data_IF_071759173823
#
_entry.id   IF_071759173823
#
_cell.length_a   1.000
_cell.length_b   1.000
_cell.length_c   1.000
_cell.angle_alpha   90.00
_cell.angle_beta   90.00
_cell.angle_gamma   90.00
#
_symmetry.space_group_name_H-M   'P 1'
#
loop_
_entity.id
_entity.type
_entity.pdbx_description
1 polymer ?
#
# COMPACT_ATOMS: atom_id res chain seq x y z
N UNK A 1 -6.81 -20.07 -1.61
CA UNK A 1 -6.12 -19.80 -0.60
C UNK A 1 -5.90 -18.58 -0.32
N UNK A 2 -6.83 -18.19 0.50
CA UNK A 2 -6.51 -16.45 0.91
C UNK A 2 -5.49 -16.32 1.67
N UNK A 3 -3.96 -15.78 1.43
CA UNK A 3 -3.09 -15.60 2.48
C UNK A 3 -3.74 -13.89 2.67
N UNK A 4 -4.22 -14.92 4.17
CA UNK A 4 -4.06 -13.57 4.96
C UNK A 4 -3.11 -12.12 5.11
N UNK A 5 -3.34 -11.19 3.41
CA UNK A 5 -2.52 -10.62 3.91
C UNK A 5 -2.82 -9.23 5.06
N UNK A 6 -2.42 -9.60 6.38
CA UNK A 6 -2.69 -8.88 7.33
C UNK A 6 -1.11 -7.65 6.60
N UNK A 7 -1.92 -6.96 6.63
CA UNK A 7 -0.21 -5.82 5.97
C UNK A 7 0.58 -6.00 7.09
N UNK A 8 2.18 -5.86 6.90
CA UNK A 8 2.81 -6.08 7.61
C UNK A 8 3.23 -4.33 8.05
N UNK A 9 2.16 -3.98 8.87
CA UNK A 9 2.19 -2.54 9.43
C UNK A 9 3.37 -2.10 10.55
N UNK A 10 3.97 -1.29 9.44
CA UNK A 10 4.83 -0.40 10.32
C UNK A 10 4.60 0.18 11.59
N UNK A 11 5.12 -0.23 12.75
CA UNK A 11 4.36 0.92 13.68
C UNK A 11 5.81 1.69 14.54
N UNK A 12 5.78 2.70 14.69
CA UNK A 12 7.26 3.40 15.37
C UNK A 12 7.28 4.03 16.85
N UNK A 13 5.94 3.46 17.15
CA UNK A 13 5.56 3.57 18.85
C UNK A 13 5.11 2.62 19.16
N UNK A 14 4.93 2.15 20.64
CA UNK A 14 4.73 1.10 21.71
C UNK A 14 4.72 0.98 22.54
N UNK A 15 3.53 0.69 23.65
CA UNK A 15 3.96 0.41 24.70
C UNK A 15 4.94 -0.64 25.28
N UNK A 16 5.57 -0.19 26.54
CA UNK A 16 6.39 -0.94 27.32
C UNK A 16 5.77 -2.01 28.18
N UNK A 17 6.42 -2.85 28.64
CA UNK A 17 5.44 -3.90 29.75
C UNK A 17 4.92 -2.86 31.01
N UNK A 18 4.88 -1.75 31.21
CA UNK A 18 4.79 -0.81 32.18
C UNK A 18 4.12 -0.03 31.80
N UNK A 19 3.40 -0.30 30.20
CA UNK A 19 2.53 1.00 29.80
C UNK A 19 3.09 2.17 29.04
N UNK A 20 4.39 2.50 29.35
CA UNK A 20 5.11 3.84 28.50
C UNK A 20 5.32 3.30 27.43
N UNK A 21 5.31 4.78 26.72
CA UNK A 21 5.63 5.25 25.61
C UNK A 21 6.99 5.04 25.55
N UNK A 22 7.09 4.02 24.08
CA UNK A 22 8.26 3.96 23.48
C UNK A 22 8.50 4.11 22.14
N UNK A 23 9.49 4.59 21.55
CA UNK A 23 10.02 5.28 20.26
C UNK A 23 10.91 4.21 19.62
N UNK A 24 10.24 3.58 18.70
CA UNK A 24 11.29 2.69 18.52
C UNK A 24 12.48 2.25 17.88
N UNK A 25 12.78 4.02 17.31
CA UNK A 25 14.24 4.52 16.89
C UNK A 25 15.12 4.12 18.44
N UNK A 26 14.54 4.43 19.59
CA UNK A 26 15.09 4.90 20.82
C UNK A 26 15.46 3.17 21.80
N UNK A 27 14.40 1.92 21.41
CA UNK A 27 14.56 0.77 21.90
C UNK A 27 16.14 0.29 22.10
N UNK A 28 17.04 0.17 22.99
CA UNK A 28 17.82 -0.40 23.02
C UNK A 28 17.45 -2.21 22.68
N UNK A 29 18.44 -2.94 21.93
CA UNK A 29 17.92 -4.09 21.84
C UNK A 29 18.50 -5.06 22.99
N UNK A 30 17.57 -5.02 23.89
CA UNK A 30 17.85 -5.76 25.15
C UNK A 30 17.08 -7.32 25.27
N UNK A 31 17.40 -8.16 25.89
CA UNK A 31 17.24 -9.30 25.05
C UNK A 31 16.00 -10.06 25.81
N UNK A 32 14.63 -9.24 26.17
CA UNK A 32 13.87 -9.57 26.96
C UNK A 32 12.40 -8.43 27.27
N UNK A 33 12.91 -7.27 25.95
CA UNK A 33 12.24 -6.43 26.03
C UNK A 33 10.58 -7.16 25.27
N UNK A 34 9.26 -6.83 25.47
CA UNK A 34 7.94 -7.23 25.54
C UNK A 34 7.86 -5.48 24.92
N UNK A 35 6.74 -5.45 23.71
CA UNK A 35 6.42 -4.56 23.37
C UNK A 35 4.35 -4.74 22.60
N UNK A 36 3.88 -3.94 23.72
CA UNK A 36 2.71 -4.03 23.10
C UNK A 36 1.85 -2.97 22.25
N UNK A 37 0.90 -3.01 21.34
CA UNK A 37 0.34 -2.26 20.63
C UNK A 37 -0.38 -0.67 21.42
N UNK A 38 -0.29 0.40 20.91
CA UNK A 38 -0.87 1.62 21.70
C UNK A 38 -2.51 1.06 21.18
N UNK A 39 -2.98 0.44 20.25
CA UNK A 39 -4.03 0.92 19.85
C UNK A 39 -5.00 -0.90 20.96
N UNK A 40 -4.61 -1.95 20.75
CA UNK A 40 -5.06 -2.89 21.02
C UNK A 40 -4.73 -4.19 21.89
N UNK A 41 -2.89 -3.34 22.48
CA UNK A 41 -2.24 -4.11 23.39
C UNK A 41 -1.96 -5.43 22.66
N UNK A 42 -2.10 -6.11 21.54
CA UNK A 42 -1.33 -7.12 20.89
C UNK A 42 0.19 -7.03 21.11
N UNK A 43 0.54 -8.03 21.65
CA UNK A 43 2.15 -8.06 21.31
C UNK A 43 2.87 -7.51 19.89
N UNK A 44 4.00 -7.01 20.09
CA UNK A 44 5.15 -6.12 18.85
C UNK A 44 6.39 -6.91 18.66
N UNK A 45 6.85 -7.12 17.67
CA UNK A 45 8.05 -7.68 17.58
C UNK A 45 8.45 -6.27 16.84
N UNK A 46 10.02 -5.80 17.56
CA UNK A 46 10.73 -4.65 16.85
C UNK A 46 11.62 -5.41 15.68
N UNK A 47 11.23 -4.90 14.52
CA UNK A 47 12.46 -5.02 13.23
C UNK A 47 13.52 -3.88 13.19
N UNK A 48 14.78 -4.37 13.06
CA UNK A 48 16.19 -3.33 13.32
C UNK A 48 17.03 -3.80 12.17
N UNK A 49 16.59 -5.14 11.38
CA UNK A 49 17.71 -6.04 10.70
C UNK A 49 18.01 -5.37 9.22
N UNK A 50 17.39 -4.43 8.81
CA UNK A 50 17.53 -3.70 7.80
C UNK A 50 18.19 -2.64 7.85
N UNK A 51 19.24 -2.92 7.14
CA UNK A 51 20.49 -1.57 6.90
C UNK A 51 19.95 -0.20 5.97
N UNK A 52 20.14 0.61 6.99
CA UNK A 52 19.43 2.22 5.92
C UNK A 52 18.17 2.39 6.58
N UNK A 53 17.15 1.58 7.27
CA UNK A 53 16.02 2.05 7.54
C UNK A 53 16.35 1.96 9.02
N UNK A 54 15.33 2.79 9.64
CA UNK A 54 15.14 3.75 11.04
C UNK A 54 14.07 2.29 11.60
N UNK A 55 14.44 1.50 12.93
CA UNK A 55 13.80 0.56 13.24
C UNK A 55 12.70 0.83 13.91
N UNK A 56 11.22 -0.53 13.56
CA UNK A 56 9.92 -0.29 13.39
C UNK A 56 9.24 -1.40 14.11
N UNK A 57 8.37 -1.20 14.47
CA UNK A 57 7.64 -2.56 15.20
C UNK A 57 6.57 -3.19 13.98
N UNK A 58 6.34 -4.28 14.21
CA UNK A 58 5.41 -5.17 13.75
C UNK A 58 4.58 -5.82 14.56
N UNK A 59 3.15 -5.89 14.36
CA UNK A 59 2.63 -7.16 15.24
C UNK A 59 2.72 -8.66 15.17
N UNK A 60 2.96 -9.07 16.00
CA UNK A 60 2.81 -10.82 16.23
C UNK A 60 1.98 -11.04 17.28
N UNK A 61 1.04 -11.20 16.31
CA UNK A 61 0.00 -12.05 17.46
C UNK A 61 0.24 -13.41 17.65
N UNK A 62 -0.12 -13.82 19.00
CA UNK A 62 -0.66 -15.51 19.00
C UNK A 62 -2.00 -15.86 18.74
N UNK A 63 -2.10 -17.42 18.78
CA UNK A 63 -3.72 -17.74 18.93
C UNK A 63 -4.34 -17.16 19.75
N UNK A 64 -4.46 -16.30 21.19
CA UNK A 64 -5.01 -15.65 22.21
C UNK A 64 -5.07 -13.95 21.61
N UNK A 65 -4.49 -13.20 20.88
CA UNK A 65 -4.45 -12.02 20.72
C UNK A 65 -4.82 -11.45 19.07
N UNK A 66 -5.25 -12.68 18.46
CA UNK A 66 -5.88 -12.56 17.22
C UNK A 66 -7.16 -11.55 17.08
N UNK A 67 -7.78 -12.22 18.09
CA UNK A 67 -9.50 -11.51 18.15
C UNK A 67 -8.93 -9.66 18.55
N UNK A 68 -7.87 -9.56 19.07
CA UNK A 68 -7.33 -8.29 19.73
C UNK A 68 -7.09 -7.56 17.96
N UNK A 69 -6.47 -8.22 17.69
CA UNK A 69 -5.68 -7.48 16.33
C UNK A 69 -6.58 -7.53 15.26
N UNK A 70 -7.60 -7.98 15.15
CA UNK A 70 -9.32 -7.54 14.32
C UNK A 70 -9.83 -7.01 14.74
N UNK A 71 -9.43 -5.72 15.73
CA UNK A 71 -10.36 -4.45 16.37
C UNK A 71 -9.04 -3.50 16.42
N UNK A 72 -7.71 -3.44 15.97
CA UNK A 72 -6.74 -2.69 16.00
C UNK A 72 -7.19 -1.70 15.24
N UNK A 73 -7.20 -0.27 15.66
CA UNK A 73 -7.52 0.98 14.91
C UNK A 73 -6.03 1.32 13.98
N UNK A 74 -4.99 0.75 13.89
CA UNK A 74 -3.78 1.15 13.29
C UNK A 74 -3.90 0.31 11.76
N UNK A 75 -4.20 -1.22 12.11
CA UNK A 75 -4.76 -2.26 10.80
C UNK A 75 -5.65 -1.86 10.54
N UNK A 76 -6.59 -1.42 10.74
CA UNK A 76 -8.28 -1.53 10.08
C UNK A 76 -8.30 0.18 9.40
N UNK A 77 -7.29 0.73 9.72
CA UNK A 77 -6.33 2.24 9.04
C UNK A 77 -6.17 1.62 7.58
N UNK A 78 -5.27 1.19 7.56
CA UNK A 78 -4.25 0.96 6.60
C UNK A 78 -4.79 -0.33 5.92
N UNK A 79 -6.04 -1.25 6.31
CA UNK A 79 -6.71 -1.98 5.57
C UNK A 79 -7.70 -1.25 4.99
N UNK A 80 -8.52 0.11 5.44
CA UNK A 80 -9.62 0.95 4.91
C UNK A 80 -8.30 1.10 3.74
N UNK A 81 -7.86 1.61 3.55
CA UNK A 81 -6.50 2.51 2.41
C UNK A 81 -6.62 1.35 1.61
N UNK A 82 -5.83 0.42 1.98
CA UNK A 82 -5.37 -0.42 0.27
C UNK A 82 -7.13 -0.61 0.27
N UNK A 83 -8.40 -1.17 0.65
CA UNK A 83 -9.63 -1.01 -0.01
C UNK A 83 -10.11 0.38 -1.30
N UNK A 84 -9.74 1.37 -0.13
CA UNK A 84 -9.95 2.53 -1.34
C UNK A 84 -9.43 2.60 -2.17
N UNK A 85 -7.64 2.27 -2.01
CA UNK A 85 -7.04 2.41 -3.17
C UNK A 85 -7.10 1.53 -4.75
N UNK A 86 -7.46 -0.14 -4.15
CA UNK A 86 -8.06 -0.73 -4.81
C UNK A 86 -9.00 -0.30 -6.12
N UNK A 87 -10.19 0.36 -5.26
CA UNK A 87 -11.73 0.84 -5.67
C UNK A 87 -10.63 2.06 -6.76
N UNK A 88 -10.16 2.82 -6.20
CA UNK A 88 -10.10 4.22 -7.09
C UNK A 88 -8.90 3.24 -8.35
N UNK A 89 -8.02 2.30 -8.06
CA UNK A 89 -7.56 1.82 -9.49
C UNK A 89 -8.60 1.04 -10.56
N UNK A 90 -9.00 0.69 -9.61
CA UNK A 90 -10.41 -0.31 -10.60
C UNK A 90 -11.23 0.60 -11.34
N UNK A 91 -11.24 2.25 -10.81
CA UNK A 91 -12.69 2.73 -11.22
C UNK A 91 -11.91 3.53 -12.29
N UNK A 92 -10.55 3.94 -12.42
CA UNK A 92 -9.58 4.59 -13.58
C UNK A 92 -9.40 3.56 -14.53
N UNK A 93 -9.07 2.19 -14.45
CA UNK A 93 -9.00 1.40 -15.29
C UNK A 93 -9.99 0.46 -15.98
N UNK A 94 -11.01 1.33 -15.28
CA UNK A 94 -12.76 0.80 -16.18
C UNK A 94 -13.79 2.50 -16.79
N UNK A 95 -12.55 3.62 -16.63
CA UNK A 95 -13.25 4.86 -17.16
C UNK A 95 -12.36 4.67 -18.67
N UNK A 96 -13.69 5.18 -19.45
CA UNK A 96 -13.26 4.97 -20.79
C UNK A 96 -11.96 5.67 -21.32
N UNK A 97 -10.83 4.74 -21.87
CA UNK A 97 -9.69 5.16 -22.46
C UNK A 97 -10.55 6.49 -23.09
N UNK A 98 -9.85 7.70 -22.49
CA UNK A 98 -10.08 9.34 -23.78
C UNK A 98 -9.64 8.57 -24.58
N UNK A 99 -10.35 8.34 -26.08
CA UNK A 99 -10.05 7.82 -27.13
C UNK A 99 -9.83 9.90 -27.65
N UNK A 100 -8.48 10.49 -27.68
CA UNK A 100 -8.47 10.90 -28.12
C UNK A 100 -8.34 11.51 -29.46
N UNK A 101 -9.73 11.58 -29.67
CA UNK A 101 -10.25 11.83 -31.24
C UNK A 101 -9.54 12.88 -31.99
N UNK A 102 -8.14 12.85 -32.86
CA UNK A 102 -7.24 13.86 -33.40
C UNK A 102 -7.91 13.62 -34.64
N UNK A 103 -7.77 15.32 -34.93
CA UNK A 103 -8.27 15.36 -36.51
C UNK A 103 -7.06 16.25 -37.08
N UNK A 104 -6.77 15.72 -38.31
CA UNK A 104 -5.65 15.66 -39.05
C UNK A 104 -6.03 16.01 -40.51
N UNK A 105 -5.26 17.45 -41.28
CA UNK A 105 -5.21 17.61 -42.60
C UNK A 105 -4.51 16.91 -43.27
N UNK A 106 -4.46 15.97 -44.63
CA UNK A 106 -3.54 15.92 -45.44
C UNK A 106 -3.24 17.12 -46.42
N UNK A 107 -2.20 17.30 -46.50
CA UNK A 107 -2.16 18.46 -47.52
C UNK A 107 -1.94 18.09 -48.86
N UNK A 108 -1.29 16.86 -49.39
CA UNK A 108 -1.44 16.50 -50.78
C UNK A 108 -2.74 15.80 -51.26
N UNK A 109 -3.84 15.00 -50.11
CA UNK A 109 -5.29 14.67 -50.59
C UNK A 109 -6.33 16.09 -50.72
N UNK A 110 -6.26 17.27 -49.82
CA UNK A 110 -6.69 18.13 -49.34
C UNK A 110 -7.53 17.59 -48.63
N UNK A 111 -7.55 17.03 -47.80
CA UNK A 111 -8.49 15.78 -47.21
C UNK A 111 -8.80 16.21 -45.41
N UNK A 112 -9.40 16.37 -44.18
CA UNK A 112 -9.57 15.80 -43.28
C UNK A 112 -9.57 14.88 -42.74
N UNK A 113 -9.16 14.14 -41.89
CA UNK A 113 -9.30 12.50 -41.31
C UNK A 113 -9.32 13.37 -39.67
N UNK A 114 -9.93 12.14 -39.49
CA UNK A 114 -10.69 11.60 -37.73
C UNK A 114 -9.93 10.16 -37.54
N UNK A 115 -9.36 10.07 -36.46
CA UNK A 115 -9.27 9.11 -36.02
C UNK A 115 -8.90 8.99 -34.39
N UNK A 116 -8.81 7.48 -33.42
CA UNK A 116 -8.50 7.23 -32.41
C UNK A 116 -6.56 7.30 -32.71
N UNK A 117 -6.17 7.58 -31.93
CA UNK A 117 -4.68 7.87 -31.53
C UNK A 117 -4.33 6.26 -30.60
N UNK A 118 -4.25 5.12 -31.30
CA UNK A 118 -3.75 4.04 -30.61
C UNK A 118 -2.17 4.14 -30.42
N UNK A 119 -2.04 4.57 -28.98
CA UNK A 119 -0.74 4.80 -28.50
C UNK A 119 0.19 3.63 -29.28
N UNK A 120 1.93 3.94 -29.51
CA UNK A 120 2.45 2.92 -30.34
C UNK A 120 2.43 1.78 -29.74
N UNK A 121 2.44 0.16 -29.43
CA UNK A 121 3.08 -0.64 -29.81
C UNK A 121 3.83 -0.57 -30.61
N UNK A 122 5.42 -0.48 -30.15
CA UNK A 122 6.27 -0.67 -31.30
C UNK A 122 6.12 -1.22 -32.67
N UNK A 123 5.42 -0.68 -34.00
CA UNK A 123 5.36 -1.84 -34.85
C UNK A 123 4.51 -0.44 -35.88
N UNK A 124 5.73 0.11 -36.62
CA UNK A 124 5.65 1.55 -37.94
C UNK A 124 4.71 0.92 -38.40
N UNK A 125 3.85 0.67 -38.88
CA UNK A 125 2.90 0.89 -40.22
C UNK A 125 1.97 0.95 -40.77
N UNK A 126 1.17 2.55 -40.61
CA UNK A 126 0.26 2.15 -41.92
C UNK A 126 -1.01 2.51 -40.92
N UNK A 127 -2.28 3.49 -40.52
CA UNK A 127 -3.05 3.60 -41.52
C UNK A 127 -4.29 2.07 -41.77
N UNK A 128 -5.78 2.13 -41.06
CA UNK A 128 -6.45 1.75 -42.15
C UNK A 128 -7.62 2.80 -41.08
#
# INVERSE_FOLDING_TARGET
>A
MREHILPNLKLYLAFDSKDHYVLAKEVKVSSDAQWFCTACHCPLKLSNDVVGEEAWFVHNPDETTKELLAGCGYLNTEIKRLVFMRRLRSILNNMDKLGTTRFWYCVWCQDHYKGEMILPSNSGHGIK
#
